data_IF_830719004725
#
_entry.id   IF_830719004725
#
_cell.length_a   1.000
_cell.length_b   1.000
_cell.length_c   1.000
_cell.angle_alpha   90.00
_cell.angle_beta   90.00
_cell.angle_gamma   90.00
#
_symmetry.space_group_name_H-M   'P 1'
#
loop_
_entity.id
_entity.type
_entity.pdbx_description
1 polymer ?
#
# COMPACT_ATOMS: atom_id res chain seq x y z
N UNK A 1 -1.56 -6.17 11.65
CA UNK A 1 -0.31 -6.82 11.61
C UNK A 1 0.62 -6.20 12.69
N UNK A 2 1.01 -7.26 13.57
CA UNK A 2 1.97 -7.16 14.47
C UNK A 2 3.79 -6.60 13.86
N UNK A 3 4.25 -6.01 14.40
CA UNK A 3 5.50 -5.60 13.69
C UNK A 3 6.56 -6.52 13.59
N UNK A 4 6.64 -7.33 14.62
CA UNK A 4 7.86 -9.19 14.52
C UNK A 4 7.24 -9.74 13.46
N UNK A 5 6.27 -9.72 12.89
CA UNK A 5 5.70 -10.24 11.62
C UNK A 5 6.41 -10.30 10.22
N UNK A 6 6.91 -8.68 10.48
CA UNK A 6 7.20 -7.63 8.96
C UNK A 6 8.75 -8.50 8.68
N UNK A 7 9.44 -8.60 9.28
CA UNK A 7 11.24 -9.44 9.17
C UNK A 7 10.74 -10.30 8.62
N UNK A 8 9.97 -11.16 8.52
CA UNK A 8 8.98 -12.88 7.88
C UNK A 8 8.97 -12.68 7.17
N UNK A 9 7.87 -11.82 6.01
CA UNK A 9 6.79 -11.69 5.23
C UNK A 9 7.61 -11.42 3.79
N UNK A 10 7.44 -12.15 2.53
CA UNK A 10 7.30 -11.81 1.53
C UNK A 10 7.01 -10.08 0.90
N UNK A 11 7.72 -9.56 1.13
CA UNK A 11 7.00 -8.06 0.23
C UNK A 11 6.63 -8.27 -1.34
N UNK A 12 6.89 -8.92 -1.78
CA UNK A 12 6.66 -9.49 -2.88
C UNK A 12 5.36 -9.16 -3.62
N UNK A 13 4.73 -9.95 -2.52
CA UNK A 13 3.06 -10.46 -2.56
C UNK A 13 2.76 -9.07 -2.24
N UNK A 14 3.10 -7.72 -1.23
CA UNK A 14 2.37 -6.42 -1.37
C UNK A 14 2.81 -5.44 -1.98
N UNK A 15 1.86 -4.50 -2.75
CA UNK A 15 2.14 -3.56 -3.53
C UNK A 15 2.55 -2.41 -2.44
N UNK A 16 2.21 -2.49 -1.47
CA UNK A 16 2.15 -0.78 -0.27
C UNK A 16 1.81 -1.61 0.91
N UNK A 17 2.63 -1.10 2.02
CA UNK A 17 2.80 -1.34 3.04
C UNK A 17 2.23 0.41 4.18
N UNK A 18 1.12 0.16 4.80
CA UNK A 18 0.47 0.85 5.19
C UNK A 18 0.28 0.72 6.96
N UNK A 19 0.28 1.82 7.31
CA UNK A 19 0.12 1.93 8.64
C UNK A 19 -0.94 2.35 9.13
N UNK A 20 -1.35 2.21 10.51
CA UNK A 20 -2.74 2.09 11.23
C UNK A 20 -2.60 2.08 12.54
N UNK A 21 -3.31 3.21 13.40
CA UNK A 21 -3.68 3.24 14.36
C UNK A 21 -5.21 1.46 15.00
N UNK A 22 -5.59 1.37 14.02
CA UNK A 22 -6.84 0.27 14.32
C UNK A 22 -6.52 -1.02 13.82
N UNK A 23 -7.12 -1.83 14.54
CA UNK A 23 -7.49 -3.44 14.14
C UNK A 23 -8.16 -4.17 13.18
N UNK A 24 -9.36 -3.04 13.09
CA UNK A 24 -10.76 -3.12 12.47
C UNK A 24 -10.67 -2.72 11.13
N UNK A 25 -11.32 -3.76 10.80
CA UNK A 25 -11.49 -4.15 9.20
C UNK A 25 -12.90 -3.06 8.90
N UNK A 26 -12.97 -2.69 7.56
CA UNK A 26 -12.40 -2.31 6.75
C UNK A 26 -11.11 -0.80 7.55
N UNK A 27 -10.09 -0.47 6.74
CA UNK A 27 -9.58 0.48 7.64
C UNK A 27 -10.06 1.76 6.69
N UNK A 28 -10.95 2.49 7.18
CA UNK A 28 -11.73 3.09 6.75
C UNK A 28 -10.91 4.83 7.10
N UNK A 29 -10.44 5.95 6.55
CA UNK A 29 -9.38 7.46 6.98
C UNK A 29 -10.50 8.05 7.90
N UNK A 30 -11.84 7.57 7.39
CA UNK A 30 -12.98 8.74 8.27
C UNK A 30 -13.11 7.80 10.21
N UNK A 31 -12.49 6.68 10.14
CA UNK A 31 -12.63 5.59 11.42
C UNK A 31 -11.12 5.59 11.70
N UNK A 32 -10.18 5.45 11.02
CA UNK A 32 -8.81 4.87 11.64
C UNK A 32 -7.84 6.23 10.51
N UNK A 33 -6.64 6.51 11.93
CA UNK A 33 -5.71 7.57 11.14
C UNK A 33 -5.11 6.22 10.36
N UNK A 34 -4.58 6.47 9.00
CA UNK A 34 -3.58 5.62 8.66
C UNK A 34 -2.57 6.29 8.09
N UNK A 35 -1.58 6.04 7.22
CA UNK A 35 -0.69 6.76 6.19
C UNK A 35 -0.06 5.42 5.69
N UNK A 36 0.27 5.36 4.17
CA UNK A 36 1.03 4.85 3.10
C UNK A 36 2.49 4.74 3.66
N UNK A 37 3.23 3.97 4.12
CA UNK A 37 4.74 3.74 4.51
C UNK A 37 5.57 3.71 3.40
N UNK A 38 4.84 2.72 2.21
CA UNK A 38 5.90 2.32 1.28
C UNK A 38 5.17 1.72 0.40
N UNK A 39 5.50 2.21 -0.98
CA UNK A 39 4.90 2.14 -2.42
C UNK A 39 5.82 1.16 -2.87
N UNK A 40 5.91 -0.08 -3.26
CA UNK A 40 6.62 -0.73 -4.30
C UNK A 40 6.35 -0.54 -5.84
N UNK A 41 7.70 -0.35 -6.91
CA UNK A 41 7.75 0.03 -8.18
C UNK A 41 7.95 -1.13 -9.05
N UNK A 42 6.72 -1.31 -9.31
CA UNK A 42 6.50 -2.42 -10.17
C UNK A 42 7.07 -1.91 -11.55
N UNK A 43 7.70 -2.58 -12.13
CA UNK A 43 8.84 -2.18 -13.82
C UNK A 43 7.52 -3.55 -14.49
N UNK A 44 6.59 -2.50 -14.91
CA UNK A 44 5.62 -3.73 -16.03
C UNK A 44 6.51 -3.01 -17.43
N UNK A 45 6.64 -4.54 -18.57
CA UNK A 45 7.20 -4.72 -19.51
C UNK A 45 6.49 -3.24 -20.31
N UNK A 46 7.15 -2.37 -21.15
CA UNK A 46 7.17 -1.21 -21.59
C UNK A 46 5.51 -1.41 -22.66
N UNK A 47 5.20 -2.18 -23.31
CA UNK A 47 4.11 -2.92 -24.12
C UNK A 47 3.05 -2.82 -23.71
N UNK A 48 2.61 -2.37 -22.22
CA UNK A 48 1.20 -2.41 -21.51
C UNK A 48 0.81 -1.07 -21.02
N UNK A 49 0.42 -0.43 -21.19
CA UNK A 49 -0.10 0.97 -20.40
C UNK A 49 -1.40 -0.04 -19.59
N UNK A 50 -1.42 0.04 -18.38
CA UNK A 50 -1.72 -0.96 -17.18
C UNK A 50 -2.51 0.15 -16.38
N UNK A 51 -3.62 0.33 -16.19
CA UNK A 51 -5.06 1.27 -15.68
C UNK A 51 -4.51 1.34 -14.13
N UNK A 52 -4.25 2.51 -13.78
CA UNK A 52 -3.91 2.97 -12.46
C UNK A 52 -4.93 2.34 -11.12
N UNK A 53 -6.23 1.78 -11.76
CA UNK A 53 -6.95 0.74 -11.10
C UNK A 53 -6.64 -0.36 -10.72
N UNK A 54 -5.77 -0.66 -11.46
CA UNK A 54 -5.27 -2.04 -11.52
C UNK A 54 -4.02 -2.05 -10.01
N UNK A 55 -3.78 -1.37 -10.02
CA UNK A 55 -2.79 -1.43 -8.70
C UNK A 55 -3.26 -0.85 -7.23
N UNK A 56 -4.60 -0.58 -7.87
CA UNK A 56 -5.94 -0.38 -6.38
C UNK A 56 -6.33 -0.99 -5.48
N UNK A 57 -6.06 -2.56 -6.88
CA UNK A 57 -6.80 -3.83 -6.26
C UNK A 57 -5.44 -4.65 -5.77
N UNK A 58 -4.33 -4.18 -5.91
CA UNK A 58 -3.02 -4.78 -5.48
C UNK A 58 -3.51 -5.50 -3.67
N UNK A 59 -2.88 -6.46 -3.28
CA UNK A 59 -3.17 -6.61 -1.94
C UNK A 59 -1.99 -5.61 -1.25
N UNK A 60 -2.50 -4.72 0.05
CA UNK A 60 -2.01 -4.15 1.32
C UNK A 60 -1.51 -4.75 2.36
N UNK A 61 -0.30 -4.59 2.69
CA UNK A 61 0.07 -4.91 4.15
C UNK A 61 -0.33 -3.39 4.92
N UNK A 62 -1.15 -4.15 6.07
CA UNK A 62 -1.43 -3.52 7.13
C UNK A 62 -0.29 -3.61 8.53
N UNK A 63 -0.05 -2.97 8.94
CA UNK A 63 0.83 -3.02 10.31
C UNK A 63 0.27 -1.37 11.26
N UNK A 64 -0.09 -2.52 12.32
CA UNK A 64 -0.91 -1.58 13.28
C UNK A 64 0.67 -1.08 14.36
N UNK A 65 0.10 0.49 14.56
CA UNK A 65 1.13 1.39 15.39
C UNK A 65 0.55 2.12 16.47
N UNK A 66 0.63 1.98 17.82
CA UNK A 66 -0.24 2.64 19.00
C UNK A 66 -0.65 3.82 18.49
N UNK A 67 0.68 5.22 17.54
CA UNK A 67 0.05 6.34 16.89
C UNK A 67 1.15 6.76 15.93
N UNK A 68 -0.16 7.50 14.71
CA UNK A 68 0.86 7.97 13.17
C UNK A 68 2.50 8.87 13.82
N UNK A 69 2.10 9.78 14.83
CA UNK A 69 2.45 10.89 15.36
C UNK A 69 4.31 10.56 16.18
N UNK A 70 3.93 9.49 16.42
CA UNK A 70 5.16 8.69 17.17
C UNK A 70 6.13 8.55 15.73
N UNK A 71 6.95 9.52 16.02
CA UNK A 71 8.37 9.06 15.31
C UNK A 71 8.86 7.79 15.25
N UNK A 72 9.12 7.95 16.27
CA UNK A 72 10.41 6.31 16.93
C UNK A 72 9.73 4.62 16.47
N UNK A 73 7.90 4.98 16.18
CA UNK A 73 7.37 3.53 15.75
C UNK A 73 7.19 3.83 14.41
N UNK A 74 7.27 4.82 13.91
CA UNK A 74 7.09 4.90 12.62
C UNK A 74 8.44 4.86 11.71
N UNK A 75 9.59 5.32 12.60
CA UNK A 75 11.17 4.64 12.14
C UNK A 75 11.62 3.38 12.14
N UNK A 76 10.58 2.70 13.28
CA UNK A 76 11.08 1.32 13.68
C UNK A 76 10.43 0.53 12.19
N UNK A 77 9.34 0.87 11.88
CA UNK A 77 8.68 0.36 11.15
C UNK A 77 9.43 0.16 9.75
N UNK A 78 9.86 1.74 9.44
CA UNK A 78 10.38 2.31 8.25
C UNK A 78 11.72 1.47 8.09
N UNK A 79 12.49 1.18 9.00
CA UNK A 79 13.93 0.25 8.80
C UNK A 79 13.78 -0.85 8.98
N UNK A 80 12.84 -1.79 9.20
CA UNK A 80 12.00 -2.93 8.99
C UNK A 80 11.38 -3.15 7.47
N UNK A 81 11.17 -2.24 7.14
CA UNK A 81 10.48 -2.40 5.37
C UNK A 81 11.61 -2.08 4.49
N UNK A 82 12.74 -1.04 5.12
CA UNK A 82 13.70 -1.01 3.89
C UNK A 82 14.69 -2.23 3.81
N UNK A 83 15.18 -2.80 5.61
CA UNK A 83 15.82 -4.22 5.15
C UNK A 83 15.40 -4.90 4.39
N UNK A 84 13.97 -5.08 4.32
CA UNK A 84 13.06 -6.29 3.91
C UNK A 84 13.27 -5.97 2.38
N UNK A 85 12.90 -4.96 2.08
CA UNK A 85 12.94 -4.08 0.95
C UNK A 85 14.07 -4.60 -0.12
N UNK A 86 15.48 -4.02 0.75
CA UNK A 86 17.31 -4.38 -0.34
C UNK A 86 17.33 -6.21 0.08
N UNK A 87 16.59 -6.70 1.43
CA UNK A 87 16.48 -8.34 0.96
C UNK A 87 16.23 -8.68 0.14
N UNK A 88 15.24 -8.47 -0.24
CA UNK A 88 13.94 -9.07 -1.94
C UNK A 88 14.69 -8.45 -3.05
N UNK A 89 15.68 -7.37 -2.93
CA UNK A 89 16.20 -6.85 -4.20
C UNK A 89 14.85 -6.01 -4.75
N UNK A 90 13.97 -5.29 -3.54
CA UNK A 90 12.71 -4.44 -4.23
C UNK A 90 13.41 -3.11 -4.02
N UNK A 91 12.25 -2.29 -5.49
CA UNK A 91 11.95 -0.97 -5.28
C UNK A 91 11.13 -0.38 -5.04
N UNK A 92 11.36 0.80 -4.56
CA UNK A 92 9.78 1.66 -3.96
C UNK A 92 10.20 3.06 -3.75
N UNK A 93 8.97 3.75 -2.88
CA UNK A 93 9.12 4.69 -2.74
C UNK A 93 8.45 5.15 -1.49
N UNK A 94 9.30 6.04 0.04
CA UNK A 94 8.69 5.77 0.46
C UNK A 94 8.15 7.01 1.30
N UNK A 95 7.14 6.77 2.22
CA UNK A 95 5.84 8.42 2.31
C UNK A 95 5.36 8.63 1.17
N UNK A 96 4.90 8.07 0.17
CA UNK A 96 3.83 8.41 -0.95
C UNK A 96 2.87 9.08 -0.79
N UNK A 97 2.47 10.25 -1.87
CA UNK A 97 1.22 10.56 -1.06
C UNK A 97 -0.44 9.52 -1.52
N UNK A 98 -0.82 9.59 -0.42
CA UNK A 98 -2.67 8.60 -0.68
C UNK A 98 -2.71 9.30 -2.47
N UNK A 99 -3.54 7.95 -2.69
CA UNK A 99 -3.77 7.89 -4.43
C UNK A 99 -5.27 8.46 -3.89
N UNK A 100 -6.50 8.86 -4.77
CA UNK A 100 -7.71 8.76 -4.41
C UNK A 100 -8.18 7.53 -5.25
N UNK A 101 -9.47 6.08 -4.26
CA UNK A 101 -9.46 5.44 -4.68
C UNK A 101 -10.67 5.68 -5.73
N UNK A 102 -10.32 5.07 -7.07
CA UNK A 102 -10.58 5.47 -8.53
C UNK A 102 -12.58 4.53 -8.57
N UNK A 103 -13.58 4.92 -8.86
CA UNK A 103 -14.84 4.00 -8.73
C UNK A 103 -14.22 3.08 -10.41
N UNK A 104 -14.66 1.96 -9.45
CA UNK A 104 -14.68 0.92 -10.38
C UNK A 104 -15.93 1.01 -11.72
N UNK A 105 -15.34 1.14 -12.90
CA UNK A 105 -16.56 1.84 -13.81
C UNK A 105 -17.06 2.87 -14.16
N UNK A 106 -16.31 3.97 -14.63
CA UNK A 106 -17.02 4.99 -15.21
C UNK A 106 -16.50 5.16 -16.84
N UNK A 107 -16.89 3.66 -17.47
CA UNK A 107 -17.01 3.70 -18.46
C UNK A 107 -18.29 4.61 -18.79
N UNK A 108 -18.54 5.48 -19.78
CA UNK A 108 -19.93 5.82 -19.91
C UNK A 108 -20.87 4.99 -20.80
N UNK A 109 -21.19 4.48 -20.36
CA UNK A 109 -22.30 3.07 -20.79
C UNK A 109 -23.22 3.58 -22.07
N UNK A 110 -22.08 3.96 -23.06
CA UNK A 110 -22.89 4.58 -24.14
C UNK A 110 -23.39 3.29 -24.97
N UNK A 111 -24.84 3.06 -24.36
CA UNK A 111 -25.68 1.65 -24.90
C UNK A 111 -25.70 1.59 -26.19
N UNK A 112 -24.72 0.94 -26.70
CA UNK A 112 -24.36 0.24 -28.48
C UNK A 112 -25.99 -0.90 -28.30
N UNK A 113 -26.93 -0.33 -28.23
CA UNK A 113 -28.36 -1.09 -28.57
C UNK A 113 -29.02 0.01 -29.40
N UNK A 114 -28.52 -0.11 -31.00
CA UNK A 114 -29.24 -0.39 -32.09
C UNK A 114 -30.25 -0.81 -32.32
#
# INVERSE_FOLDING_TARGET
>A
MPLEKLETIDLQDYHEVWLTTSERWPQDPETSERMCLWRGKRELTQDVEIDDLYFQNLPRLWVVVDRLDDETAVTHVEQAVIARSNELALSGEFHPEEKPNLPCGSENNTDLRS
#
